data_IF_857562985218
#
_entry.id   IF_857562985218
#
_cell.length_a   1.000
_cell.length_b   1.000
_cell.length_c   1.000
_cell.angle_alpha   90.00
_cell.angle_beta   90.00
_cell.angle_gamma   90.00
#
_symmetry.space_group_name_H-M   'P 1'
#
loop_
_entity.id
_entity.type
_entity.pdbx_description
1 polymer ?
#
# COMPACT_ATOMS: atom_id res chain seq x y z
N UNK A 1 50.58 2.24 24.87
CA UNK A 1 49.42 1.98 25.57
C UNK A 1 48.06 1.79 24.35
N UNK A 2 47.75 1.04 24.01
CA UNK A 2 46.52 0.58 22.97
C UNK A 2 45.25 1.41 23.27
N UNK A 3 44.55 2.38 22.68
CA UNK A 3 43.21 1.87 22.36
C UNK A 3 42.72 2.66 21.16
N UNK A 4 42.84 2.35 20.09
CA UNK A 4 41.89 2.93 18.85
C UNK A 4 40.85 1.93 19.00
N UNK A 5 40.01 3.04 19.00
CA UNK A 5 38.57 2.92 19.94
C UNK A 5 37.44 3.63 18.60
N UNK A 6 38.16 4.13 16.82
CA UNK A 6 37.32 4.82 16.51
C UNK A 6 37.50 4.30 15.25
N UNK A 7 35.98 3.04 15.76
CA UNK A 7 35.96 2.80 14.08
C UNK A 7 35.79 3.78 13.55
N UNK A 8 36.27 2.74 12.06
CA UNK A 8 35.72 4.40 10.98
C UNK A 8 34.58 4.60 10.13
N UNK A 9 33.99 5.29 11.35
CA UNK A 9 32.30 5.73 11.17
C UNK A 9 32.60 6.36 9.77
N UNK A 10 33.68 6.90 9.05
CA UNK A 10 33.63 8.25 8.55
C UNK A 10 33.59 6.88 6.98
N UNK A 11 35.07 5.79 6.87
CA UNK A 11 34.37 5.25 6.13
C UNK A 11 33.75 4.36 5.77
N UNK A 12 32.86 3.92 6.53
CA UNK A 12 31.85 2.98 6.41
C UNK A 12 30.35 4.07 6.15
N UNK A 13 30.72 5.21 6.52
CA UNK A 13 29.36 6.28 5.99
C UNK A 13 29.62 6.58 4.54
N UNK A 14 30.96 6.74 4.15
CA UNK A 14 31.36 6.77 2.72
C UNK A 14 30.88 5.55 1.64
N UNK A 15 31.02 4.40 2.17
CA UNK A 15 30.34 3.55 1.51
C UNK A 15 29.23 3.01 1.59
N UNK A 16 28.46 3.37 2.51
CA UNK A 16 26.99 3.24 2.93
C UNK A 16 26.49 4.30 1.98
N UNK A 17 27.11 5.61 2.16
CA UNK A 17 26.63 5.95 0.92
C UNK A 17 26.13 6.08 -0.49
N UNK A 18 27.50 5.23 -0.84
CA UNK A 18 28.02 4.89 -2.29
C UNK A 18 26.78 3.97 -2.83
N UNK A 19 26.32 2.71 -1.99
CA UNK A 19 25.68 1.47 -1.97
C UNK A 19 24.49 2.43 -1.94
N UNK A 20 23.83 3.64 -1.28
CA UNK A 20 22.58 3.67 -1.24
C UNK A 20 22.65 4.65 -2.18
N UNK A 21 23.34 5.67 -2.79
CA UNK A 21 23.18 6.36 -4.32
C UNK A 21 22.95 5.37 -5.22
N UNK A 22 23.74 3.99 -5.18
CA UNK A 22 23.63 2.95 -6.13
C UNK A 22 21.81 2.24 -6.51
N UNK A 23 21.33 2.17 -5.09
CA UNK A 23 20.26 1.63 -4.87
C UNK A 23 19.55 2.72 -5.66
N UNK A 24 19.03 4.03 -5.41
CA UNK A 24 18.35 4.97 -4.93
C UNK A 24 18.35 5.63 -6.79
N UNK A 25 19.41 5.15 -7.63
CA UNK A 25 19.84 6.08 -8.97
C UNK A 25 18.99 4.61 -9.85
N UNK A 26 18.81 3.18 -9.68
CA UNK A 26 18.52 2.15 -10.22
C UNK A 26 16.74 2.65 -10.39
N UNK A 27 16.45 3.05 -11.56
CA UNK A 27 15.29 3.52 -12.39
C UNK A 27 14.05 2.70 -11.94
N UNK A 28 13.92 1.09 -11.65
CA UNK A 28 12.83 0.51 -11.08
C UNK A 28 12.64 0.60 -9.41
N UNK A 29 13.56 1.01 -8.49
CA UNK A 29 13.32 1.40 -7.48
C UNK A 29 13.16 2.68 -7.36
N UNK A 30 13.31 3.84 -7.93
CA UNK A 30 12.95 4.92 -8.43
C UNK A 30 11.80 5.08 -8.81
N UNK A 31 10.83 4.25 -9.47
CA UNK A 31 9.32 4.48 -9.84
C UNK A 31 8.77 3.81 -8.93
N UNK A 32 9.63 2.48 -7.91
CA UNK A 32 8.21 2.09 -7.10
C UNK A 32 8.12 3.78 -6.04
N UNK A 33 9.24 4.14 -6.03
CA UNK A 33 9.58 5.35 -4.66
C UNK A 33 8.76 6.49 -4.85
N UNK A 34 8.39 6.78 -6.54
CA UNK A 34 7.95 7.91 -6.81
C UNK A 34 6.34 7.70 -7.17
N UNK A 35 6.10 6.17 -7.33
CA UNK A 35 4.58 6.13 -7.01
C UNK A 35 4.30 6.12 -5.57
N UNK A 36 4.89 5.33 -5.06
CA UNK A 36 4.58 5.49 -3.40
C UNK A 36 4.74 7.15 -3.07
N UNK A 37 4.88 7.98 -3.49
CA UNK A 37 5.05 9.32 -3.20
C UNK A 37 3.71 9.87 -3.41
N UNK A 38 3.34 9.61 -4.78
CA UNK A 38 2.13 10.04 -5.33
C UNK A 38 0.81 9.79 -4.38
N UNK A 39 1.42 8.95 -3.92
CA UNK A 39 0.02 8.20 -2.52
C UNK A 39 -0.44 9.06 -1.29
N UNK A 40 0.73 9.55 -1.12
CA UNK A 40 0.73 10.05 0.26
C UNK A 40 -0.29 10.90 0.70
N UNK A 41 -0.60 12.08 -0.88
CA UNK A 41 -2.02 12.68 -0.18
C UNK A 41 -3.14 11.88 0.51
N UNK A 42 -3.25 11.02 -0.70
CA UNK A 42 -4.58 10.03 -0.57
C UNK A 42 -5.01 9.24 0.56
N UNK A 43 -3.69 8.85 1.01
CA UNK A 43 -3.10 8.00 2.17
C UNK A 43 -3.44 8.82 3.52
N UNK A 44 -3.00 10.04 3.50
CA UNK A 44 -3.04 10.75 4.68
C UNK A 44 -4.61 11.09 5.00
N UNK A 45 -5.15 11.56 3.78
CA UNK A 45 -7.14 11.39 3.80
C UNK A 45 -7.48 10.28 4.09
N UNK A 46 -7.46 9.05 3.95
CA UNK A 46 -8.09 7.87 4.18
C UNK A 46 -7.57 7.40 5.96
N UNK A 47 -6.32 7.79 6.15
CA UNK A 47 -5.98 7.81 7.56
C UNK A 47 -7.08 8.88 8.46
N UNK A 48 -7.45 10.02 8.18
CA UNK A 48 -7.96 10.94 8.58
C UNK A 48 -9.77 10.37 8.51
N UNK A 49 -10.06 10.10 7.75
CA UNK A 49 -11.29 8.69 8.26
C UNK A 49 -11.43 7.87 8.90
N UNK A 50 -10.54 6.94 8.58
CA UNK A 50 -10.39 6.00 9.62
C UNK A 50 -9.74 6.39 11.55
N UNK A 51 -9.35 7.40 11.54
CA UNK A 51 -9.33 8.03 12.94
C UNK A 51 -10.60 8.44 12.72
N UNK A 52 -11.29 9.53 12.27
CA UNK A 52 -12.75 9.66 12.93
C UNK A 52 -13.55 8.45 13.51
N UNK A 53 -13.75 7.41 11.67
CA UNK A 53 -13.71 6.07 12.77
C UNK A 53 -14.24 5.61 14.03
N UNK A 54 -12.66 5.21 14.23
CA UNK A 54 -12.36 4.23 15.25
C UNK A 54 -11.83 5.53 17.10
N UNK A 55 -11.67 6.53 16.66
CA UNK A 55 -11.27 7.51 17.58
C UNK A 55 -12.89 7.96 18.28
N UNK A 56 -13.33 8.34 17.25
CA UNK A 56 -14.57 9.26 17.86
C UNK A 56 -15.77 8.75 17.42
N UNK A 57 -16.14 7.45 16.52
CA UNK A 57 -17.13 6.76 16.14
C UNK A 57 -17.27 5.67 16.58
N UNK A 58 -16.16 4.84 17.74
CA UNK A 58 -16.57 3.30 18.34
C UNK A 58 -17.66 3.19 19.47
N UNK A 59 -18.19 2.59 19.28
CA UNK A 59 -19.44 2.10 20.37
C UNK A 59 -18.97 1.68 21.46
N UNK A 60 -17.70 1.46 21.80
CA UNK A 60 -17.07 1.01 23.45
C UNK A 60 -16.31 2.44 24.17
N UNK A 61 -15.56 3.21 23.18
CA UNK A 61 -14.36 3.67 23.56
C UNK A 61 -14.21 5.22 23.04
N UNK A 62 -15.64 5.48 22.21
CA UNK A 62 -15.31 6.69 21.05
C UNK A 62 -15.98 7.95 22.08
N UNK A 63 -15.72 8.93 21.69
CA UNK A 63 -15.72 10.20 21.96
C UNK A 63 -17.19 11.07 22.03
N UNK A 64 -17.49 10.19 20.75
CA UNK A 64 -19.06 10.93 20.59
C UNK A 64 -20.12 9.81 20.31
N UNK A 65 -20.10 8.58 21.22
CA UNK A 65 -21.40 7.72 21.15
C UNK A 65 -22.54 7.91 21.18
N UNK A 66 -22.70 9.34 21.51
CA UNK A 66 -23.95 9.58 21.61
C UNK A 66 -24.82 10.46 20.74
N UNK A 67 -24.41 10.63 19.24
CA UNK A 67 -24.94 11.37 18.53
C UNK A 67 -25.30 10.90 17.61
N UNK A 68 -26.75 11.18 17.05
CA UNK A 68 -27.73 10.90 16.32
C UNK A 68 -27.21 11.00 14.61
N UNK A 69 -27.23 9.57 14.10
CA UNK A 69 -26.42 9.57 13.23
C UNK A 69 -25.16 8.77 12.85
N UNK A 70 -24.96 8.68 13.70
CA UNK A 70 -23.71 7.68 13.87
C UNK A 70 -23.40 6.66 13.23
N UNK A 71 -24.40 5.82 12.69
CA UNK A 71 -24.36 4.65 12.31
C UNK A 71 -23.92 4.92 10.54
N UNK A 72 -24.34 6.37 10.30
CA UNK A 72 -24.44 6.45 8.69
C UNK A 72 -23.02 7.09 8.42
N UNK A 73 -22.77 7.95 9.61
CA UNK A 73 -21.55 8.82 9.87
C UNK A 73 -20.31 7.77 9.40
N UNK A 74 -20.33 6.23 10.81
CA UNK A 74 -19.49 5.30 10.39
C UNK A 74 -19.22 5.28 9.26
N UNK A 75 -20.60 4.60 8.55
CA UNK A 75 -20.63 3.85 7.13
C UNK A 75 -19.39 4.43 6.18
N UNK A 76 -20.22 5.83 6.06
CA UNK A 76 -19.46 6.62 5.04
C UNK A 76 -17.81 6.87 5.16
N UNK A 77 -17.40 6.54 6.69
CA UNK A 77 -15.77 6.43 6.77
C UNK A 77 -15.14 5.07 6.45
N UNK A 78 -15.92 3.97 6.65
CA UNK A 78 -15.20 2.49 5.91
C UNK A 78 -15.84 2.86 4.99
N UNK A 79 -16.52 3.48 3.96
CA UNK A 79 -16.60 3.47 2.63
C UNK A 79 -15.87 4.26 1.87
N UNK A 80 -15.31 5.50 2.78
CA UNK A 80 -14.23 6.51 2.35
C UNK A 80 -12.92 5.85 2.39
N UNK A 81 -12.32 4.53 3.58
CA UNK A 81 -11.19 4.03 3.66
C UNK A 81 -11.07 3.03 2.67
N UNK A 82 -12.11 2.02 2.75
CA UNK A 82 -12.60 1.03 1.39
C UNK A 82 -12.14 1.55 -0.31
N UNK A 83 -12.55 2.98 -0.49
CA UNK A 83 -12.39 3.12 -1.72
C UNK A 83 -10.77 3.84 -1.82
N UNK A 84 -10.22 3.92 -1.11
CA UNK A 84 -9.03 4.50 -0.69
C UNK A 84 -7.54 3.43 -0.54
N UNK A 85 -7.55 3.29 0.99
CA UNK A 85 -6.55 1.82 0.96
C UNK A 85 -6.83 0.66 0.53
N UNK A 86 -7.98 0.47 0.59
CA UNK A 86 -9.18 -1.19 -0.01
C UNK A 86 -8.32 -1.28 -1.46
N UNK A 87 -8.44 -0.17 -2.28
CA UNK A 87 -8.16 -0.30 -3.62
C UNK A 87 -6.31 0.13 -4.23
N UNK A 88 -5.48 0.74 -2.99
CA UNK A 88 -4.43 1.37 -3.00
C UNK A 88 -3.19 0.53 -3.89
N UNK A 89 -3.45 -0.71 -3.62
CA UNK A 89 -2.75 -1.85 -4.46
C UNK A 89 -3.40 -1.49 -5.83
N UNK A 90 -4.38 -1.28 -6.28
CA UNK A 90 -4.17 -1.67 -7.62
C UNK A 90 -4.12 -0.08 -7.84
N UNK A 91 -4.05 0.67 -7.40
CA UNK A 91 -3.98 2.45 -7.74
C UNK A 91 -2.02 2.47 -7.60
N UNK A 92 -1.57 1.63 -7.00
CA UNK A 92 0.20 2.47 -7.11
C UNK A 92 0.46 1.23 -8.03
N UNK A 93 -0.15 -0.15 -8.36
CA UNK A 93 0.46 -0.74 -9.75
C UNK A 93 0.61 0.26 -10.55
N UNK A 94 -0.58 0.33 -10.86
CA UNK A 94 -0.56 1.66 -12.09
C UNK A 94 0.13 2.75 -12.64
N UNK A 95 0.30 3.20 -11.51
CA UNK A 95 1.51 4.10 -11.03
C UNK A 95 3.08 3.69 -11.03
N UNK A 96 3.31 2.63 -10.57
CA UNK A 96 4.45 2.06 -11.08
C UNK A 96 4.93 2.07 -12.33
N UNK A 97 3.55 1.30 -13.04
CA UNK A 97 4.25 1.01 -14.45
C UNK A 97 4.35 2.59 -15.14
N UNK A 98 3.10 3.11 -14.76
CA UNK A 98 3.54 4.64 -15.84
C UNK A 98 4.60 5.37 -15.30
N UNK A 99 4.83 5.45 -14.01
CA UNK A 99 6.59 6.24 -13.75
C UNK A 99 7.76 5.41 -14.29
N UNK A 100 7.72 3.88 -14.28
CA UNK A 100 8.70 3.10 -15.19
C UNK A 100 8.59 3.56 -16.52
N UNK A 101 7.48 3.66 -16.89
CA UNK A 101 7.23 3.64 -18.54
C UNK A 101 7.72 5.14 -18.64
N UNK A 102 7.44 6.14 -18.12
CA UNK A 102 8.19 7.74 -18.27
C UNK A 102 9.66 8.03 -18.05
N UNK A 103 10.75 6.80 -17.42
CA UNK A 103 11.72 6.34 -17.38
C UNK A 103 12.52 5.83 -18.87
N UNK A 104 11.63 5.49 -19.48
CA UNK A 104 11.44 5.10 -20.57
C UNK A 104 11.17 6.04 -22.05
N UNK A 105 11.23 7.03 -21.76
CA UNK A 105 10.34 8.42 -22.82
C UNK A 105 9.39 8.19 -23.55
N UNK A 106 8.32 6.93 -22.26
CA UNK A 106 6.90 6.92 -22.99
C UNK A 106 6.14 7.26 -22.40
N UNK A 107 4.54 7.20 -22.96
CA UNK A 107 3.56 8.30 -22.54
C UNK A 107 3.14 7.86 -21.16
N UNK A 108 2.89 6.31 -20.40
CA UNK A 108 3.33 5.71 -19.60
C UNK A 108 1.47 5.19 -19.29
N UNK A 109 0.69 5.70 -19.78
CA UNK A 109 -0.52 4.87 -19.62
C UNK A 109 -0.58 3.41 -20.36
N UNK A 110 -0.50 3.45 -21.27
CA UNK A 110 -0.61 2.12 -21.79
C UNK A 110 0.40 0.71 -20.80
N UNK A 111 1.41 0.84 -20.40
CA UNK A 111 2.17 0.76 -20.05
C UNK A 111 1.83 0.27 -18.22
N UNK A 112 1.20 1.71 -17.92
CA UNK A 112 0.37 1.37 -16.64
C UNK A 112 -1.00 0.45 -16.84
N UNK A 113 -1.32 0.42 -17.42
CA UNK A 113 -2.72 -0.51 -18.00
C UNK A 113 -2.34 -2.24 -17.77
N UNK A 114 -1.09 -2.26 -18.83
CA UNK A 114 -0.49 -3.67 -18.76
C UNK A 114 -0.12 -4.13 -17.59
N UNK A 115 0.63 -3.29 -16.39
CA UNK A 115 0.62 -3.47 -15.09
C UNK A 115 -0.40 -3.60 -13.94
N UNK A 116 -1.47 -3.07 -14.26
CA UNK A 116 -2.58 -3.17 -13.94
C UNK A 116 -3.15 -5.06 -14.02
N UNK A 117 -3.43 -5.46 -15.30
CA UNK A 117 -3.49 -6.57 -16.06
C UNK A 117 -2.69 -7.17 -15.35
N UNK A 118 -1.65 -7.25 -15.44
CA UNK A 118 -0.45 -8.52 -15.10
C UNK A 118 -0.96 -8.49 -13.33
N UNK A 119 -0.72 -7.44 -12.86
CA UNK A 119 -1.67 -7.72 -11.43
C UNK A 119 -3.13 -8.12 -11.02
N UNK A 120 -3.81 -7.96 -11.39
CA UNK A 120 -5.37 -9.19 -11.77
C UNK A 120 -4.97 -10.40 -12.40
N UNK A 121 -3.82 -10.86 -12.58
CA UNK A 121 -3.62 -11.92 -13.13
C UNK A 121 -2.84 -12.78 -12.13
N UNK A 122 -2.37 -12.22 -11.61
CA UNK A 122 -1.41 -12.99 -10.04
C UNK A 122 -2.33 -12.84 -8.99
N UNK A 123 -3.68 -12.29 -8.78
CA UNK A 123 -4.34 -12.28 -7.78
C UNK A 123 -5.11 -13.60 -7.91
N UNK A 124 -5.22 -14.44 -6.92
CA UNK A 124 -6.11 -15.96 -6.60
C UNK A 124 -7.21 -15.30 -6.45
N UNK A 125 -8.46 -16.22 -7.72
CA UNK A 125 -9.44 -16.00 -7.64
C UNK A 125 -10.52 -17.17 -7.15
N UNK A 126 -9.78 -17.04 -5.57
CA UNK A 126 -10.15 -18.81 -5.23
C UNK A 126 -10.97 -18.17 -3.79
N UNK A 127 -12.62 -18.35 -3.76
CA UNK A 127 -13.47 -17.99 -2.65
C UNK A 127 -13.22 -19.34 -1.97
N UNK A 128 -12.69 -19.60 -0.91
CA UNK A 128 -12.75 -20.59 0.22
C UNK A 128 -14.78 -20.57 0.98
N UNK A 129 -15.26 -21.53 0.66
CA UNK A 129 -16.50 -21.49 0.96
C UNK A 129 -16.29 -23.23 2.15
N UNK A 130 -15.78 -22.58 3.45
CA UNK A 130 -15.43 -22.92 4.08
C UNK A 130 -17.26 -23.63 4.95
N UNK A 131 -17.95 -24.53 4.88
CA UNK A 131 -18.95 -24.85 4.99
C UNK A 131 -18.87 -25.21 6.63
N UNK A 132 -19.88 -25.29 7.65
CA UNK A 132 -19.88 -25.27 8.99
C UNK A 132 -19.53 -27.24 9.74
N UNK A 133 -18.64 -27.64 8.76
CA UNK A 133 -18.44 -28.84 8.98
C UNK A 133 -16.76 -28.68 8.33
N UNK A 134 -15.92 -29.16 9.19
CA UNK A 134 -14.51 -28.90 9.11
C UNK A 134 -13.77 -30.16 8.11
N UNK A 135 -14.42 -30.86 7.10
CA UNK A 135 -13.84 -31.22 6.02
C UNK A 135 -14.20 -30.40 4.90
N UNK A 136 -13.04 -30.83 4.05
CA UNK A 136 -13.26 -30.44 2.00
C UNK A 136 -13.90 -30.86 1.74
N UNK A 137 -15.05 -30.66 1.39
CA UNK A 137 -16.04 -30.95 0.05
C UNK A 137 -15.27 -30.98 -0.95
N UNK A 138 -15.02 -32.45 -1.51
CA UNK A 138 -14.53 -32.83 -2.79
C UNK A 138 -15.55 -32.49 -3.56
N UNK A 139 -15.59 -31.24 -4.37
CA UNK A 139 -16.33 -31.14 -5.51
C UNK A 139 -16.08 -32.08 -6.79
N UNK A 140 -17.43 -32.70 -7.01
CA UNK A 140 -17.22 -34.10 -7.45
C UNK A 140 -18.02 -33.30 -9.32
N UNK A 141 -16.14 -33.39 -10.30
CA UNK A 141 -16.60 -33.51 -11.44
C UNK A 141 -17.31 -34.00 -12.02
N UNK A 142 -18.43 -33.07 -13.27
CA UNK A 142 -18.94 -33.43 -14.65
C UNK A 142 -17.72 -32.66 -15.09
#
# INVERSE_FOLDING_TARGET
MMKDGTFNKEALGEKVAYYANKLASNRFIAAIRDAFASTIPITITAAFFLLINNVLLTEKTGLLRGIPGRAIISEICVQAYNGTLGILGLMVTFLIGLRLARSYDADGALEGIVALASYVVLVPNVINITGPTDKPLKLREH
#
